data_IF_112191986033
#
_entry.id   IF_112191986033
#
_cell.length_a   1.000
_cell.length_b   1.000
_cell.length_c   1.000
_cell.angle_alpha   90.00
_cell.angle_beta   90.00
_cell.angle_gamma   90.00
#
_symmetry.space_group_name_H-M   'P 1'
#
loop_
_entity.id
_entity.type
_entity.pdbx_description
1 polymer ?
#
# COMPACT_ATOMS: atom_id res chain seq x y z
N UNK A 1 9.48 13.77 26.32
CA UNK A 1 9.47 14.84 24.68
C UNK A 1 8.18 13.55 24.03
N UNK A 2 7.35 14.17 23.71
CA UNK A 2 6.40 12.62 22.96
C UNK A 2 6.91 13.42 21.46
N UNK A 3 7.65 12.64 20.29
CA UNK A 3 8.18 12.27 19.57
C UNK A 3 6.81 12.59 18.44
N UNK A 4 6.87 13.51 17.71
CA UNK A 4 5.95 14.09 16.61
C UNK A 4 6.24 13.18 15.52
N UNK A 5 5.52 12.06 15.20
CA UNK A 5 5.39 11.08 14.19
C UNK A 5 5.33 12.55 12.83
N UNK A 6 6.08 12.08 11.60
CA UNK A 6 6.35 12.80 10.49
C UNK A 6 4.82 12.43 9.91
N UNK A 7 3.86 14.13 9.53
CA UNK A 7 2.95 14.10 8.72
C UNK A 7 2.56 13.08 7.89
N UNK A 8 2.79 12.07 7.36
CA UNK A 8 2.58 10.88 6.43
C UNK A 8 1.57 11.78 5.74
N UNK A 9 1.13 12.45 4.45
CA UNK A 9 -0.09 13.13 3.33
C UNK A 9 -0.97 12.26 4.00
N UNK A 10 -2.07 12.99 4.41
CA UNK A 10 -3.32 12.22 5.07
C UNK A 10 -4.18 12.00 3.82
N UNK A 11 -4.03 10.57 4.07
CA UNK A 11 -4.93 9.97 3.17
C UNK A 11 -6.44 9.85 3.02
N UNK A 12 -6.90 10.44 2.15
CA UNK A 12 -8.62 10.30 3.01
C UNK A 12 -9.22 9.67 2.86
N UNK A 13 -9.45 9.05 4.14
CA UNK A 13 -10.81 8.63 4.36
C UNK A 13 -10.79 6.95 5.51
N UNK A 14 -9.51 7.05 5.86
CA UNK A 14 -9.22 5.67 6.61
C UNK A 14 -7.71 6.07 8.00
N UNK A 15 -7.45 4.73 8.64
CA UNK A 15 -6.41 4.64 9.25
C UNK A 15 -5.14 4.74 8.70
N UNK A 16 -4.42 6.10 9.39
CA UNK A 16 -3.05 5.97 8.99
C UNK A 16 -1.85 5.80 9.58
N UNK A 17 -2.31 5.51 10.88
CA UNK A 17 -1.25 5.42 12.09
C UNK A 17 -1.70 3.97 12.22
N UNK A 18 -0.47 3.34 13.18
CA UNK A 18 -0.80 1.91 13.89
C UNK A 18 -2.33 1.95 14.49
N UNK A 19 -1.94 2.86 15.81
CA UNK A 19 -3.11 3.48 16.49
C UNK A 19 -4.64 3.40 16.12
N UNK A 20 -5.01 4.03 14.67
CA UNK A 20 -6.03 3.98 14.04
C UNK A 20 -6.18 2.64 13.53
N UNK A 21 -5.45 2.04 13.20
CA UNK A 21 -5.46 0.66 12.72
C UNK A 21 -5.87 -0.16 13.87
N UNK A 22 -5.63 -0.23 14.60
CA UNK A 22 -5.99 -1.02 15.91
C UNK A 22 -7.02 -0.87 16.42
N UNK A 23 -8.61 0.20 15.34
CA UNK A 23 -9.67 0.31 15.94
C UNK A 23 -10.32 0.29 15.48
N UNK A 24 -9.88 -0.76 14.08
CA UNK A 24 -9.86 -0.80 13.01
C UNK A 24 -10.76 -2.23 13.44
N UNK A 25 -12.12 -3.01 12.64
CA UNK A 25 -12.35 -4.11 12.60
C UNK A 25 -11.59 -4.90 11.22
N UNK A 26 -11.31 -6.53 11.29
CA UNK A 26 -11.17 -6.80 10.21
C UNK A 26 -11.78 -6.59 8.47
N UNK A 27 -12.92 -6.50 8.88
CA UNK A 27 -13.95 -5.81 7.62
C UNK A 27 -13.28 -4.37 7.26
N UNK A 28 -13.40 -3.37 8.34
CA UNK A 28 -13.17 -2.65 7.41
C UNK A 28 -11.32 -2.16 7.13
N UNK A 29 -10.79 -3.12 7.51
CA UNK A 29 -9.46 -2.96 7.11
C UNK A 29 -9.40 -3.67 5.36
N UNK A 30 -10.07 -4.78 5.38
CA UNK A 30 -10.27 -5.52 4.23
C UNK A 30 -10.99 -4.41 3.05
N UNK A 31 -11.80 -3.56 3.49
CA UNK A 31 -12.76 -2.50 2.90
C UNK A 31 -11.02 -1.34 2.35
N UNK A 32 -10.05 -0.93 3.25
CA UNK A 32 -9.79 0.04 2.78
C UNK A 32 -8.40 -0.55 2.12
N UNK A 33 -8.28 -1.94 2.10
CA UNK A 33 -7.17 -2.73 1.16
C UNK A 33 -7.97 -2.83 -0.06
N UNK A 34 -9.05 -3.30 -0.27
CA UNK A 34 -9.66 -2.95 -1.57
C UNK A 34 -9.77 -1.70 -2.13
N UNK A 35 -10.05 -0.73 -1.69
CA UNK A 35 -9.81 0.55 -2.03
C UNK A 35 -8.49 0.86 -2.67
N UNK A 36 -7.35 0.74 -1.89
CA UNK A 36 -6.09 0.70 -2.24
C UNK A 36 -5.82 0.16 -3.02
N UNK A 37 -6.19 -1.31 -3.69
CA UNK A 37 -5.80 -2.24 -4.73
C UNK A 37 -6.16 -1.30 -6.01
N UNK A 38 -7.89 -0.74 -5.75
CA UNK A 38 -8.01 -0.59 -6.65
C UNK A 38 -7.46 0.90 -7.10
N UNK A 39 -7.00 1.89 -6.28
CA UNK A 39 -6.32 3.12 -6.52
C UNK A 39 -5.00 2.67 -7.16
N UNK A 40 -4.37 1.25 -6.92
CA UNK A 40 -3.30 0.87 -7.52
C UNK A 40 -3.23 0.54 -8.94
N UNK A 41 -4.88 -0.08 -9.04
CA UNK A 41 -4.78 -1.11 -10.48
C UNK A 41 -5.06 0.45 -11.38
N UNK A 42 -5.83 1.70 -10.73
CA UNK A 42 -6.10 2.50 -11.76
C UNK A 42 -5.48 3.98 -11.58
N UNK A 43 -4.25 4.00 -10.94
CA UNK A 43 -3.15 4.55 -10.75
C UNK A 43 -2.76 4.82 -12.43
N UNK A 44 -2.98 6.08 -12.59
CA UNK A 44 -2.44 7.04 -13.73
C UNK A 44 -1.30 7.51 -14.28
N UNK A 45 -0.20 7.89 -13.01
CA UNK A 45 0.97 7.68 -13.13
C UNK A 45 1.88 7.50 -11.95
N UNK A 46 3.32 7.19 -12.40
CA UNK A 46 4.17 6.59 -10.56
C UNK A 46 3.85 7.19 -10.15
N UNK A 47 3.82 8.45 -9.26
CA UNK A 47 3.22 8.89 -7.89
C UNK A 47 2.25 8.11 -7.70
N UNK A 48 1.36 8.45 -7.89
CA UNK A 48 0.04 7.79 -7.65
C UNK A 48 0.11 6.22 -7.33
N UNK A 49 0.78 5.84 -8.04
CA UNK A 49 0.94 4.13 -8.11
C UNK A 49 1.31 3.93 -6.81
N UNK A 50 2.53 4.46 -6.93
CA UNK A 50 3.95 4.50 -5.56
C UNK A 50 3.56 4.42 -4.37
N UNK A 51 2.39 5.74 -4.19
CA UNK A 51 1.14 5.88 -2.79
C UNK A 51 0.35 5.38 -2.59
N UNK A 52 -0.25 4.63 -3.68
CA UNK A 52 -1.63 3.48 -3.40
C UNK A 52 -0.62 2.19 -2.82
N UNK A 53 0.53 2.29 -3.71
CA UNK A 53 1.25 0.62 -3.33
C UNK A 53 1.83 0.70 -2.10
N UNK A 54 2.47 2.17 -1.04
CA UNK A 54 2.52 1.88 0.24
C UNK A 54 1.11 1.93 0.99
N UNK A 55 0.55 2.30 0.75
CA UNK A 55 -0.96 2.33 1.42
C UNK A 55 -1.38 0.75 1.48
N UNK A 56 -1.57 0.36 0.26
CA UNK A 56 -1.78 -1.14 0.26
C UNK A 56 -1.24 -2.10 1.08
N UNK A 57 0.57 -1.72 1.09
CA UNK A 57 1.39 -2.96 1.67
C UNK A 57 1.31 -2.62 2.89
N UNK A 58 1.01 -1.35 3.70
CA UNK A 58 0.79 -1.45 5.21
C UNK A 58 -0.33 -1.61 6.07
N UNK A 59 -1.48 -1.75 5.22
CA UNK A 59 -2.77 -1.72 5.22
C UNK A 59 -2.78 -3.79 5.31
N UNK A 60 -2.09 -4.10 4.23
CA UNK A 60 -2.20 -5.61 4.47
C UNK A 60 -0.98 -6.09 5.65
N UNK A 61 0.04 -5.58 6.29
CA UNK A 61 0.81 -5.43 7.30
C UNK A 61 -0.04 -5.56 8.39
N UNK A 62 -0.68 -4.48 8.62
CA UNK A 62 -1.55 -4.32 9.85
C UNK A 62 -2.66 -5.26 9.48
N UNK A 63 -3.64 -5.69 8.68
CA UNK A 63 -3.85 -7.06 9.05
C UNK A 63 -3.67 -8.47 9.07
N UNK A 64 -2.13 -8.67 8.92
CA UNK A 64 -1.31 -9.75 8.98
C UNK A 64 -0.89 -9.44 10.74
N UNK A 65 -0.68 -8.25 11.23
CA UNK A 65 -0.06 -8.10 12.63
C UNK A 65 -1.33 -8.09 13.97
N UNK A 66 -2.47 -8.07 13.21
CA UNK A 66 -3.70 -7.61 14.22
C UNK A 66 -4.62 -9.01 13.90
N UNK A 67 -4.39 -9.30 12.89
CA UNK A 67 -5.76 -10.67 12.66
C UNK A 67 -5.11 -11.93 12.12
N UNK A 68 -3.49 -11.83 12.17
CA UNK A 68 -3.01 -13.66 11.73
C UNK A 68 -3.34 -13.44 10.16
N UNK A 69 -3.32 -12.76 9.88
CA UNK A 69 -3.86 -13.02 8.22
C UNK A 69 -2.62 -12.90 7.29
N UNK A 70 -2.13 -13.73 6.63
CA UNK A 70 -0.77 -13.15 6.33
C UNK A 70 -1.03 -12.58 4.71
N UNK A 71 0.19 -11.27 4.73
CA UNK A 71 -0.01 -10.27 3.93
C UNK A 71 0.40 -10.80 2.45
N UNK A 72 -0.07 -11.05 1.26
CA UNK A 72 0.66 -11.10 0.06
C UNK A 72 1.81 -10.02 -0.56
N UNK A 73 2.91 -11.14 -0.22
CA UNK A 73 4.05 -10.55 -1.50
C UNK A 73 3.69 -9.53 -2.67
N UNK A 74 4.24 -8.66 -2.16
CA UNK A 74 4.28 -7.82 -3.70
C UNK A 74 5.34 -6.89 -4.00
N UNK A 75 5.75 -6.73 -5.13
CA UNK A 75 6.60 -5.81 -5.85
C UNK A 75 6.07 -4.81 -6.65
N UNK A 76 6.53 -3.57 -6.16
CA UNK A 76 5.95 -2.40 -7.31
C UNK A 76 7.30 -2.84 -8.58
N UNK A 77 6.46 -3.20 -9.86
CA UNK A 77 6.58 -3.34 -11.05
C UNK A 77 8.17 -2.31 -10.81
N UNK A 78 9.44 -2.65 -11.11
CA UNK A 78 10.11 -1.44 -11.55
C UNK A 78 9.98 -1.37 -12.58
N UNK A 79 10.26 -0.03 -13.56
CA UNK A 79 10.19 0.51 -14.86
C UNK A 79 10.85 -0.52 -15.56
N UNK A 80 9.76 -1.07 -16.45
CA UNK A 80 10.07 -1.84 -17.13
C UNK A 80 11.00 -2.13 -18.26
N UNK A 81 12.78 -1.81 -17.85
CA UNK A 81 13.60 -1.72 -18.80
C UNK A 81 13.33 -3.09 -20.39
N UNK A 82 12.79 -2.34 -20.94
CA UNK A 82 12.47 -2.23 -22.63
C UNK A 82 13.14 -3.70 -22.59
N UNK A 83 12.55 -4.67 -24.11
CA UNK A 83 13.57 -5.99 -23.61
C UNK A 83 15.15 -5.70 -24.21
N UNK A 84 15.72 -6.10 -23.65
CA UNK A 84 17.21 -5.90 -24.27
C UNK A 84 17.34 -6.69 -25.56
N UNK A 85 17.51 -5.70 -26.42
CA UNK A 85 17.46 -5.65 -27.70
C UNK A 85 18.63 -7.13 -28.16
N UNK A 86 18.42 -8.36 -28.40
CA UNK A 86 18.87 -9.33 -28.50
C UNK A 86 19.31 -9.25 -29.77
N UNK A 87 20.19 -8.69 -29.82
CA UNK A 87 21.58 -8.87 -30.81
C UNK A 87 21.54 -10.03 -31.42
N UNK A 88 20.83 -9.73 -32.73
CA UNK A 88 21.20 -10.65 -33.79
C UNK A 88 21.20 -10.08 -35.20
N UNK A 89 22.60 -9.97 -35.48
CA UNK A 89 23.61 -9.94 -36.72
C UNK A 89 24.57 -9.60 -37.03
#
# INVERSE_FOLDING_TARGET
MKAQEPKRGRLRGGANTDAEAEKLSLTQLEQLISGAQWRFDGATNSNLRKDAFKRLTWLEAQRERLHGIEAPYRRLAGRQSGPADTDET
#
